data_IF_695815037588
#
_entry.id   IF_695815037588
#
_cell.length_a   1.000
_cell.length_b   1.000
_cell.length_c   1.000
_cell.angle_alpha   90.00
_cell.angle_beta   90.00
_cell.angle_gamma   90.00
#
_symmetry.space_group_name_H-M   'P 1'
#
loop_
_entity.id
_entity.type
_entity.pdbx_description
1 polymer ?
#
# COMPACT_ATOMS: atom_id res chain seq x y z
N UNK A 1 3.42 -33.27 0.77
CA UNK A 1 2.81 -34.26 1.41
C UNK A 1 1.29 -34.16 2.28
N UNK A 2 1.10 -32.57 2.30
CA UNK A 2 -0.45 -32.17 2.84
C UNK A 2 -0.76 -32.05 1.22
N UNK A 3 -0.49 -32.10 0.06
CA UNK A 3 -1.59 -31.45 -1.37
C UNK A 3 -1.83 -32.83 -1.07
N UNK A 4 -0.89 -33.83 -1.44
CA UNK A 4 -1.54 -35.42 -2.32
C UNK A 4 -2.75 -36.16 -1.05
N UNK A 5 -3.09 -35.45 0.20
CA UNK A 5 -4.25 -35.80 0.71
C UNK A 5 -5.21 -35.32 0.73
N UNK A 6 -5.20 -34.22 -0.23
CA UNK A 6 -6.37 -33.53 -0.76
C UNK A 6 -7.67 -34.29 -0.64
N UNK A 7 -7.84 -35.30 -1.14
CA UNK A 7 -8.64 -36.24 -1.55
C UNK A 7 -9.33 -37.10 0.27
N UNK A 8 -8.08 -36.87 1.05
CA UNK A 8 -8.43 -37.27 2.51
C UNK A 8 -8.56 -36.09 3.53
N UNK A 9 -9.50 -34.98 3.24
CA UNK A 9 -9.75 -33.91 3.42
C UNK A 9 -10.40 -34.66 5.75
N UNK A 10 -10.45 -35.76 5.79
CA UNK A 10 -11.04 -36.61 7.11
C UNK A 10 -9.95 -37.04 7.80
N UNK A 11 -8.92 -36.97 7.27
CA UNK A 11 -7.40 -37.77 7.68
C UNK A 11 -6.49 -36.23 8.21
N UNK A 12 -6.75 -35.34 7.38
CA UNK A 12 -5.79 -33.82 7.96
C UNK A 12 -6.42 -33.34 8.42
N UNK A 13 -7.94 -33.16 8.92
CA UNK A 13 -8.42 -32.53 9.85
C UNK A 13 -8.52 -32.70 11.19
N UNK A 14 -8.10 -34.41 11.42
CA UNK A 14 -7.89 -35.15 12.05
C UNK A 14 -7.01 -35.24 13.27
N UNK A 15 -5.93 -34.59 12.17
CA UNK A 15 -4.46 -34.77 12.54
C UNK A 15 -3.95 -33.71 13.52
N UNK A 16 -4.05 -34.32 14.98
CA UNK A 16 -3.57 -33.47 15.83
C UNK A 16 -2.38 -32.55 15.76
N UNK A 17 -1.65 -32.65 14.53
CA UNK A 17 -0.13 -32.36 14.41
C UNK A 17 -0.31 -31.30 13.44
N UNK A 18 -1.05 -30.54 12.76
CA UNK A 18 -1.60 -29.67 11.94
C UNK A 18 -2.19 -28.16 12.48
N UNK A 19 -1.51 -27.27 12.71
CA UNK A 19 -2.12 -25.55 13.39
C UNK A 19 -3.69 -25.21 12.76
N UNK A 20 -4.36 -25.06 13.84
CA UNK A 20 -6.02 -24.40 12.52
C UNK A 20 -5.35 -23.47 11.39
N UNK A 21 -4.74 -22.63 11.64
CA UNK A 21 -4.66 -21.73 10.40
C UNK A 21 -4.05 -22.71 9.13
N UNK A 22 -3.61 -23.86 9.29
CA UNK A 22 -3.34 -24.12 8.06
C UNK A 22 -4.55 -24.90 7.46
N UNK A 23 -5.03 -25.65 8.22
CA UNK A 23 -6.65 -26.41 8.10
C UNK A 23 -7.63 -25.24 7.55
N UNK A 24 -7.82 -23.84 7.99
CA UNK A 24 -8.28 -23.08 7.57
C UNK A 24 -8.06 -22.10 5.99
N UNK A 25 -6.38 -22.00 5.80
CA UNK A 25 -5.91 -21.75 4.69
C UNK A 25 -6.15 -23.14 3.40
N UNK A 26 -6.02 -24.11 3.88
CA UNK A 26 -5.95 -25.34 3.16
C UNK A 26 -7.98 -25.29 2.42
N UNK A 27 -8.50 -25.12 3.51
CA UNK A 27 -9.97 -25.07 3.35
C UNK A 27 -10.79 -23.98 2.59
N UNK A 28 -9.78 -22.68 2.67
CA UNK A 28 -10.27 -21.59 1.86
C UNK A 28 -9.60 -21.45 0.39
N UNK A 29 -8.73 -22.28 0.13
CA UNK A 29 -8.19 -22.60 -0.99
C UNK A 29 -8.87 -23.44 -1.70
N UNK A 30 -9.18 -24.81 -1.14
CA UNK A 30 -10.52 -25.33 -1.90
C UNK A 30 -11.93 -25.21 -2.14
N UNK A 31 -12.12 -24.18 -1.33
CA UNK A 31 -13.39 -23.46 -1.63
C UNK A 31 -13.61 -22.81 -2.77
N UNK A 32 -12.43 -21.75 -2.72
CA UNK A 32 -12.05 -20.45 -3.74
C UNK A 32 -11.91 -21.57 -5.06
N UNK A 33 -11.17 -22.85 -5.55
CA UNK A 33 -11.07 -23.61 -6.63
C UNK A 33 -12.57 -24.41 -6.39
N UNK A 34 -12.72 -24.57 -6.14
CA UNK A 34 -14.59 -25.22 -6.22
C UNK A 34 -15.16 -24.06 -6.65
N UNK A 35 -15.51 -23.30 -6.23
CA UNK A 35 -16.50 -21.88 -6.68
C UNK A 35 -16.00 -21.69 -7.89
N UNK A 36 -14.86 -21.76 -8.54
CA UNK A 36 -14.52 -20.78 -9.42
C UNK A 36 -14.27 -22.18 -10.79
N UNK A 37 -13.75 -23.21 -10.48
CA UNK A 37 -13.64 -24.45 -11.56
C UNK A 37 -14.62 -24.19 -12.70
N UNK A 38 -15.38 -23.47 -13.00
CA UNK A 38 -15.99 -24.03 -14.43
C UNK A 38 -15.83 -22.46 -14.67
N UNK A 39 -14.88 -21.74 -14.28
CA UNK A 39 -14.78 -20.12 -14.97
C UNK A 39 -13.17 -20.19 -15.29
N UNK A 40 -12.30 -20.77 -14.98
CA UNK A 40 -10.59 -20.75 -15.09
C UNK A 40 -10.48 -21.78 -16.22
N UNK A 41 -10.21 -20.94 -17.29
CA UNK A 41 -9.35 -22.15 -18.52
C UNK A 41 -8.13 -22.37 -18.31
N UNK A 42 -7.44 -21.44 -17.37
CA UNK A 42 -5.78 -21.30 -17.09
C UNK A 42 -5.90 -21.52 -15.53
N UNK A 43 -4.75 -21.98 -14.79
CA UNK A 43 -4.45 -21.97 -13.45
C UNK A 43 -3.02 -21.82 -13.46
N UNK A 44 -2.74 -20.95 -12.90
CA UNK A 44 -1.14 -20.67 -12.52
C UNK A 44 -1.34 -20.72 -10.90
N UNK A 45 -0.09 -21.62 -10.79
CA UNK A 45 0.31 -21.94 -8.96
C UNK A 45 1.63 -21.76 -8.88
N UNK A 46 1.91 -20.67 -8.28
CA UNK A 46 3.41 -20.01 -8.14
C UNK A 46 3.69 -20.17 -6.62
N UNK A 47 4.45 -21.56 -6.41
CA UNK A 47 4.39 -21.96 -5.25
C UNK A 47 6.02 -20.97 -4.70
N UNK A 48 5.60 -20.30 -3.11
CA UNK A 48 6.91 -19.17 -2.77
C UNK A 48 7.36 -19.91 -1.62
N UNK A 49 8.92 -20.29 -1.34
CA UNK A 49 9.23 -21.14 0.06
C UNK A 49 10.17 -19.77 0.34
N UNK A 50 10.07 -19.41 1.47
CA UNK A 50 10.60 -18.57 2.07
C UNK A 50 11.54 -18.83 3.14
N UNK A 51 12.58 -18.68 3.23
CA UNK A 51 13.61 -19.46 4.08
C UNK A 51 14.84 -18.69 4.91
N UNK A 52 15.00 -18.77 6.52
CA UNK A 52 16.23 -18.13 6.83
C UNK A 52 17.92 -18.07 6.05
N UNK A 53 17.72 -19.35 5.35
CA UNK A 53 18.68 -19.87 4.81
C UNK A 53 19.41 -19.02 3.14
N UNK A 54 20.46 -19.59 3.09
CA UNK A 54 20.88 -18.93 1.56
C UNK A 54 20.48 -19.16 0.69
N UNK A 55 19.50 -19.07 -0.02
CA UNK A 55 19.07 -19.19 -1.46
C UNK A 55 19.92 -20.21 -2.28
N UNK A 56 21.47 -19.79 -2.14
CA UNK A 56 22.35 -20.22 -3.35
C UNK A 56 22.75 -21.75 -2.38
N UNK A 57 23.24 -21.66 -1.16
CA UNK A 57 23.42 -23.38 -0.52
C UNK A 57 22.25 -24.11 -0.02
N UNK A 58 21.19 -23.89 -0.54
CA UNK A 58 19.39 -24.36 -0.80
C UNK A 58 19.63 -24.89 -2.37
N UNK A 59 19.61 -24.65 -3.31
CA UNK A 59 19.46 -24.22 -4.52
C UNK A 59 20.94 -25.01 -4.92
N UNK A 60 21.93 -25.25 -4.29
CA UNK A 60 22.79 -26.24 -4.27
C UNK A 60 24.06 -25.97 -5.88
N UNK A 61 23.97 -24.17 -5.37
CA UNK A 61 24.79 -23.53 -6.84
C UNK A 61 26.57 -24.46 -6.90
N UNK A 62 26.63 -24.59 -5.49
CA UNK A 62 27.85 -25.27 -5.04
C UNK A 62 27.91 -27.33 -4.38
N UNK A 63 27.05 -27.53 -4.23
CA UNK A 63 26.89 -29.03 -4.20
C UNK A 63 25.16 -28.84 -4.42
N UNK A 64 24.95 -29.87 -5.23
CA UNK A 64 22.83 -30.15 -5.60
C UNK A 64 22.59 -30.88 -4.51
N UNK A 65 21.49 -30.26 -3.59
CA UNK A 65 20.74 -31.26 -2.89
C UNK A 65 19.70 -31.78 -3.61
N UNK A 66 20.20 -32.67 -3.99
CA UNK A 66 19.24 -33.67 -4.75
C UNK A 66 17.73 -33.70 -4.20
N UNK A 67 17.70 -34.45 -2.75
CA UNK A 67 16.66 -34.57 -2.19
C UNK A 67 15.91 -33.17 -2.38
N UNK A 68 16.41 -32.28 -2.72
CA UNK A 68 15.27 -31.10 -2.43
C UNK A 68 14.75 -30.94 -3.79
N UNK A 69 15.67 -30.75 -4.73
CA UNK A 69 14.99 -30.77 -6.19
C UNK A 69 14.37 -32.09 -6.23
N UNK A 70 14.01 -33.17 -6.22
CA UNK A 70 13.29 -34.48 -5.88
C UNK A 70 11.96 -33.56 -4.98
N UNK A 71 12.12 -33.27 -4.58
CA UNK A 71 10.88 -32.93 -3.59
C UNK A 71 10.02 -31.67 -4.26
N UNK A 72 10.95 -30.95 -4.88
CA UNK A 72 10.03 -29.93 -5.55
C UNK A 72 9.68 -30.74 -6.89
N UNK A 73 10.68 -31.52 -7.40
CA UNK A 73 9.70 -32.48 -8.62
C UNK A 73 8.60 -33.06 -8.35
N UNK A 74 8.20 -33.60 -7.38
CA UNK A 74 7.24 -34.64 -6.42
C UNK A 74 5.87 -33.39 -6.06
N UNK A 75 5.98 -32.61 -5.80
CA UNK A 75 5.38 -31.21 -5.48
C UNK A 75 4.86 -31.05 -6.80
N UNK A 76 5.63 -31.01 -7.68
CA UNK A 76 5.37 -30.19 -9.13
C UNK A 76 4.01 -31.39 -9.79
N UNK A 77 4.69 -32.47 -9.61
CA UNK A 77 3.94 -34.11 -10.33
C UNK A 77 2.62 -34.31 -9.34
N UNK A 78 2.12 -34.01 -7.95
CA UNK A 78 1.03 -33.65 -7.25
C UNK A 78 0.34 -32.79 -7.88
N UNK A 79 0.55 -31.16 -8.34
CA UNK A 79 -0.03 -30.42 -8.73
C UNK A 79 -0.31 -30.68 -10.24
N UNK A 80 0.72 -30.81 -10.85
CA UNK A 80 -0.17 -31.28 -12.68
C UNK A 80 -0.99 -32.53 -12.56
N UNK A 81 -0.97 -33.76 -11.64
CA UNK A 81 -1.87 -34.95 -11.46
C UNK A 81 -3.56 -34.18 -11.30
N UNK A 82 -3.36 -33.34 -10.31
CA UNK A 82 -4.75 -33.15 -9.57
C UNK A 82 -5.46 -31.54 -9.98
N UNK A 83 -4.90 -31.66 -11.45
CA UNK A 83 -5.02 -30.09 -11.80
C UNK A 83 -6.60 -30.05 -12.67
N UNK A 84 -7.57 -29.66 -12.70
CA UNK A 84 -8.94 -29.38 -12.44
C UNK A 84 -9.32 -29.22 -13.99
N UNK A 85 -8.68 -29.94 -15.14
CA UNK A 85 -9.55 -29.55 -16.57
C UNK A 85 -8.58 -28.76 -17.06
N UNK A 86 -8.23 -27.57 -16.86
CA UNK A 86 -7.77 -26.48 -17.71
C UNK A 86 -6.14 -27.05 -17.61
N UNK A 87 -5.33 -25.81 -18.47
CA UNK A 87 -3.69 -25.81 -18.37
C UNK A 87 -3.71 -25.30 -17.04
N UNK A 88 -2.73 -26.24 -16.37
CA UNK A 88 -2.61 -25.73 -15.14
C UNK A 88 -0.67 -25.14 -15.17
N UNK A 89 -0.36 -24.32 -14.56
CA UNK A 89 1.40 -24.10 -14.62
C UNK A 89 1.56 -23.92 -13.41
N UNK A 90 3.16 -24.47 -13.06
CA UNK A 90 3.62 -24.29 -11.76
C UNK A 90 5.14 -23.65 -11.68
N UNK A 91 5.03 -23.02 -11.26
CA UNK A 91 6.22 -21.96 -10.52
C UNK A 91 6.20 -22.46 -9.14
N UNK A 92 7.69 -23.07 -9.04
CA UNK A 92 8.29 -22.59 -7.27
C UNK A 92 9.71 -21.70 -7.73
N UNK A 93 9.55 -20.46 -6.16
CA UNK A 93 10.26 -19.93 -6.14
C UNK A 93 11.06 -19.96 -4.73
N UNK A 94 12.08 -19.88 -4.72
CA UNK A 94 12.61 -20.40 -3.00
C UNK A 94 13.35 -18.79 -2.92
N UNK A 95 12.90 -18.12 -2.02
CA UNK A 95 13.52 -16.94 -1.50
C UNK A 95 14.23 -17.23 -0.31
N UNK A 96 15.44 -17.22 0.01
CA UNK A 96 16.64 -17.01 1.10
C UNK A 96 16.61 -15.70 1.60
N UNK A 97 17.46 -15.49 3.02
CA UNK A 97 18.12 -14.25 2.88
C UNK A 97 18.64 -12.85 2.26
N UNK A 98 18.86 -13.46 1.50
CA UNK A 98 19.65 -12.01 0.31
C UNK A 98 18.01 -11.67 -0.14
N UNK A 99 17.29 -12.55 -0.90
CA UNK A 99 16.32 -12.44 -1.76
C UNK A 99 14.94 -11.25 -0.56
N UNK A 100 14.57 -12.20 0.32
CA UNK A 100 13.84 -11.53 1.37
C UNK A 100 14.42 -10.34 2.08
N UNK A 101 15.92 -9.93 1.66
CA UNK A 101 16.44 -8.66 2.54
C UNK A 101 16.21 -7.87 1.19
N UNK A 102 16.62 -7.87 -0.16
CA UNK A 102 16.35 -7.59 -1.38
C UNK A 102 14.52 -6.99 -1.37
N UNK A 103 13.96 -7.64 -1.07
CA UNK A 103 12.12 -7.71 -0.95
C UNK A 103 11.75 -6.56 -0.28
N UNK A 104 12.01 -6.66 1.04
CA UNK A 104 11.97 -5.91 2.49
C UNK A 104 12.87 -4.69 1.94
N UNK A 105 13.68 -4.44 1.14
CA UNK A 105 14.42 -3.62 0.90
C UNK A 105 13.58 -2.35 0.18
N UNK A 106 13.11 -3.38 -1.33
CA UNK A 106 12.44 -3.06 -2.42
C UNK A 106 10.87 -2.32 -2.16
N UNK A 107 11.36 -1.00 -1.80
CA UNK A 107 10.74 0.19 -1.80
C UNK A 107 9.97 0.77 -3.64
N UNK A 108 9.20 -0.22 -3.62
CA UNK A 108 8.55 0.11 -5.04
C UNK A 108 8.56 1.73 -5.03
N UNK A 109 9.43 2.56 -5.99
CA UNK A 109 9.46 3.71 -6.05
C UNK A 109 8.50 4.06 -7.02
N UNK A 110 7.55 4.92 -6.57
CA UNK A 110 6.29 5.43 -7.16
C UNK A 110 6.29 7.20 -7.42
N UNK A 111 6.57 7.19 -8.87
CA UNK A 111 6.67 8.71 -9.27
C UNK A 111 5.13 8.87 -9.57
N UNK A 112 5.08 10.71 -9.36
CA UNK A 112 4.23 11.58 -9.41
C UNK A 112 3.83 12.81 -9.69
N UNK A 113 2.60 13.15 -10.61
CA UNK A 113 2.42 14.63 -10.44
C UNK A 113 1.48 15.73 -9.40
N UNK A 114 2.09 16.22 -9.25
CA UNK A 114 1.09 16.94 -7.87
C UNK A 114 1.26 18.40 -8.76
N UNK A 115 0.15 18.99 -9.37
CA UNK A 115 -0.48 20.30 -9.56
C UNK A 115 -0.69 21.20 -8.18
N UNK A 116 -0.20 22.30 -8.15
CA UNK A 116 0.07 23.22 -7.20
C UNK A 116 -1.34 24.47 -7.87
N UNK A 117 -2.36 24.54 -6.72
CA UNK A 117 -2.69 26.28 -7.02
C UNK A 117 -2.02 27.16 -7.47
N UNK A 118 -1.12 27.39 -6.67
CA UNK A 118 -0.28 28.45 -6.22
C UNK A 118 1.18 28.09 -6.31
N UNK A 119 2.46 29.36 -6.52
CA UNK A 119 3.86 29.28 -6.67
C UNK A 119 4.17 28.52 -5.03
N UNK A 120 4.66 27.83 -4.61
CA UNK A 120 5.20 27.24 -3.36
C UNK A 120 6.14 28.14 -2.49
N UNK A 121 6.29 28.30 -0.96
CA UNK A 121 7.03 28.33 -0.37
C UNK A 121 8.26 27.57 -0.38
N UNK A 122 9.52 28.12 -0.80
CA UNK A 122 10.63 27.62 -0.77
C UNK A 122 11.38 27.51 0.39
N UNK A 123 11.74 26.32 0.95
CA UNK A 123 12.91 26.58 1.91
C UNK A 123 14.17 25.26 1.87
N UNK A 124 15.76 25.77 2.12
CA UNK A 124 16.41 24.67 1.67
C UNK A 124 16.79 24.57 3.24
N UNK A 125 17.94 23.28 3.72
CA UNK A 125 17.70 22.90 5.03
C UNK A 125 19.24 22.28 4.83
N UNK A 126 20.42 22.19 6.05
CA UNK A 126 21.05 21.16 6.14
C UNK A 126 22.31 22.32 4.82
N UNK A 127 23.33 21.30 5.44
CA UNK A 127 24.42 21.88 4.29
C UNK A 127 24.66 21.73 3.20
N UNK A 128 24.74 22.49 2.30
CA UNK A 128 24.73 22.38 0.86
C UNK A 128 23.20 22.27 0.35
N UNK A 129 21.83 22.69 0.90
CA UNK A 129 20.79 22.72 0.86
C UNK A 129 20.13 20.97 0.28
N UNK A 130 20.94 20.17 1.11
CA UNK A 130 20.30 18.86 0.33
C UNK A 130 19.13 18.27 1.11
N UNK A 131 18.41 19.29 1.99
CA UNK A 131 16.78 18.71 2.33
C UNK A 131 16.29 20.30 1.73
N UNK A 132 15.15 20.20 1.00
CA UNK A 132 14.29 20.96 0.37
C UNK A 132 13.06 20.41 1.03
N UNK A 133 12.68 21.86 1.22
CA UNK A 133 10.99 21.92 1.91
C UNK A 133 10.18 23.03 1.20
N UNK A 134 8.53 22.26 1.02
CA UNK A 134 7.86 23.54 0.00
C UNK A 134 6.65 23.32 0.86
N UNK A 135 6.06 24.39 1.10
CA UNK A 135 4.46 25.01 1.49
C UNK A 135 4.01 24.98 0.45
N UNK A 136 3.04 24.47 -0.19
CA UNK A 136 1.89 24.47 -1.10
C UNK A 136 1.00 24.87 -0.95
N UNK A 137 -0.54 24.82 -1.81
CA UNK A 137 -1.64 24.44 -1.88
C UNK A 137 -2.01 23.66 -3.06
N UNK A 138 -3.00 23.13 -3.15
CA UNK A 138 -3.73 22.01 -4.26
C UNK A 138 -5.11 22.22 -4.40
N UNK A 139 -5.77 22.51 -5.77
CA UNK A 139 -6.98 22.21 -5.83
C UNK A 139 -7.20 21.12 -5.27
N UNK A 140 -8.22 20.77 -4.51
CA UNK A 140 -8.71 19.30 -3.95
C UNK A 140 -9.16 18.48 -5.52
N UNK A 141 -9.37 18.93 -6.43
CA UNK A 141 -9.22 18.01 -8.38
C UNK A 141 -8.26 17.45 -8.18
N UNK A 142 -7.14 18.77 -8.21
CA UNK A 142 -5.80 18.10 -8.58
C UNK A 142 -5.14 17.28 -7.61
N UNK A 143 -5.53 17.34 -6.15
CA UNK A 143 -5.28 16.41 -5.28
C UNK A 143 -5.76 14.89 -5.20
N UNK A 144 -6.77 14.96 -5.75
CA UNK A 144 -7.52 13.74 -5.70
C UNK A 144 -7.21 13.29 -7.37
N UNK A 145 -6.41 13.15 -7.96
CA UNK A 145 -5.97 12.80 -9.30
C UNK A 145 -4.42 12.28 -9.10
N UNK A 146 -3.64 13.05 -8.00
CA UNK A 146 -2.71 12.78 -7.66
C UNK A 146 -2.73 11.36 -7.05
N UNK A 147 -3.84 11.51 -6.27
CA UNK A 147 -4.42 10.03 -5.41
C UNK A 147 -4.65 8.89 -5.95
N UNK A 148 -4.90 8.99 -7.23
CA UNK A 148 -5.96 7.87 -7.35
C UNK A 148 -5.52 7.76 -8.99
N UNK A 149 -5.22 6.15 -9.48
CA UNK A 149 -4.78 5.69 -10.51
C UNK A 149 -6.42 4.89 -11.39
N UNK A 150 -6.75 5.06 -12.48
CA UNK A 150 -7.35 4.23 -13.10
C UNK A 150 -7.79 3.05 -13.36
N UNK A 151 -8.80 2.24 -13.32
CA UNK A 151 -8.90 1.13 -13.58
C UNK A 151 -9.19 0.96 -15.28
N UNK A 152 -9.47 -0.62 -15.60
CA UNK A 152 -9.98 -0.56 -17.08
C UNK A 152 -11.18 -0.39 -17.55
N UNK A 153 -12.17 0.05 -16.52
CA UNK A 153 -13.66 0.14 -16.38
C UNK A 153 -13.40 2.60 -16.08
N UNK A 154 -12.46 2.98 -16.34
CA UNK A 154 -12.37 4.55 -16.02
C UNK A 154 -12.51 4.40 -14.43
N UNK A 155 -12.60 3.59 -13.91
CA UNK A 155 -13.06 4.19 -12.32
C UNK A 155 -11.48 4.26 -11.54
N UNK A 156 -12.02 5.29 -10.56
CA UNK A 156 -11.06 5.67 -9.96
C UNK A 156 -10.29 4.98 -8.71
N UNK A 157 -9.52 4.28 -8.53
CA UNK A 157 -8.54 3.12 -7.53
C UNK A 157 -7.86 4.19 -6.44
N UNK A 158 -8.16 4.62 -5.31
CA UNK A 158 -6.81 5.32 -4.32
C UNK A 158 -5.37 4.16 -4.37
N UNK A 159 -4.82 5.08 -4.78
CA UNK A 159 -3.35 4.78 -4.96
C UNK A 159 -2.43 4.07 -3.59
N UNK A 160 -2.96 2.96 -2.56
CA UNK A 160 -2.31 2.84 -1.25
C UNK A 160 -1.50 2.60 -0.97
N UNK A 161 -0.57 2.56 -1.68
CA UNK A 161 0.79 2.61 -1.66
C UNK A 161 1.54 3.84 -0.55
N UNK A 162 0.65 4.80 -1.83
CA UNK A 162 1.31 6.23 -0.83
C UNK A 162 1.45 6.57 0.48
N UNK A 163 0.60 5.56 1.14
CA UNK A 163 0.59 5.51 2.46
C UNK A 163 1.36 4.40 3.39
N UNK A 164 2.07 3.31 2.78
CA UNK A 164 3.20 2.51 3.42
C UNK A 164 3.48 2.37 4.57
N UNK A 165 4.10 3.83 4.67
CA UNK A 165 4.86 4.69 5.74
C UNK A 165 4.15 5.17 6.71
N UNK A 166 2.64 4.83 6.82
CA UNK A 166 2.17 5.42 7.44
C UNK A 166 1.24 4.56 8.85
N UNK A 167 2.05 4.29 10.02
CA UNK A 167 1.73 3.74 10.87
C UNK A 167 0.03 3.59 11.92
N UNK A 168 -0.53 4.71 10.79
CA UNK A 168 -1.73 4.75 11.88
C UNK A 168 -2.70 3.84 10.41
N UNK A 169 -3.14 3.03 10.62
CA UNK A 169 -4.46 2.20 9.65
C UNK A 169 -5.70 2.90 9.42
N UNK A 170 -6.21 3.07 8.62
CA UNK A 170 -7.39 4.03 8.45
C UNK A 170 -8.51 3.41 9.14
N UNK A 171 -8.80 4.57 10.04
CA UNK A 171 -10.04 3.62 10.58
C UNK A 171 -11.40 4.52 10.00
N UNK A 172 -12.28 3.31 9.33
CA UNK A 172 -13.60 3.53 8.79
C UNK A 172 -14.69 4.13 10.15
N UNK A 173 -15.15 5.38 9.78
CA UNK A 173 -15.93 5.81 10.37
C UNK A 173 -16.04 6.61 11.86
N UNK A 174 -14.84 7.11 11.80
CA UNK A 174 -14.50 7.58 13.13
C UNK A 174 -15.17 9.13 12.60
N UNK A 175 -15.66 9.81 14.25
CA UNK A 175 -16.15 10.82 14.44
C UNK A 175 -15.13 11.74 13.35
N UNK A 176 -13.80 12.13 13.53
CA UNK A 176 -13.08 12.88 12.50
C UNK A 176 -13.05 12.83 10.96
N UNK A 177 -13.56 11.10 10.23
CA UNK A 177 -13.34 10.83 9.19
C UNK A 177 -14.93 12.09 8.61
N UNK A 178 -16.12 11.85 9.44
CA UNK A 178 -17.43 12.14 9.30
C UNK A 178 -17.48 13.46 9.43
N UNK A 179 -16.58 14.48 10.36
CA UNK A 179 -16.63 15.71 9.99
C UNK A 179 -15.90 16.24 8.79
N UNK A 180 -14.62 15.61 8.52
CA UNK A 180 -13.92 15.90 7.59
C UNK A 180 -14.92 16.11 6.06
N UNK A 181 -15.37 14.56 5.68
CA UNK A 181 -16.42 14.43 4.87
C UNK A 181 -17.92 15.29 4.61
N UNK A 182 -18.36 15.74 6.21
CA UNK A 182 -19.05 16.73 5.88
C UNK A 182 -18.93 18.13 5.25
N UNK A 183 -17.57 18.49 5.33
CA UNK A 183 -16.77 19.50 5.07
C UNK A 183 -17.06 19.36 3.44
N UNK A 184 -16.33 18.46 3.32
CA UNK A 184 -16.11 18.40 1.84
C UNK A 184 -17.35 18.43 0.52
N UNK A 185 -18.32 17.77 1.44
CA UNK A 185 -19.95 17.49 0.54
C UNK A 185 -20.72 18.87 0.58
N UNK A 186 -20.33 19.73 1.54
CA UNK A 186 -21.09 20.61 2.08
C UNK A 186 -21.50 22.12 0.75
N UNK A 187 -22.17 22.05 0.09
CA UNK A 187 -22.91 22.44 -0.61
C UNK A 187 -22.73 24.01 -0.76
N UNK A 188 -22.12 24.74 0.43
CA UNK A 188 -22.68 26.19 1.02
C UNK A 188 -20.70 26.47 0.27
N UNK A 189 -19.71 25.44 0.76
CA UNK A 189 -18.60 25.75 0.86
C UNK A 189 -18.29 27.18 1.37
N UNK A 190 -18.34 27.66 2.49
CA UNK A 190 -18.76 28.56 3.11
C UNK A 190 -17.06 29.11 3.46
N UNK A 191 -16.19 28.60 3.75
CA UNK A 191 -14.68 27.88 3.94
C UNK A 191 -13.68 27.27 2.95
N UNK A 192 -13.03 27.70 2.95
CA UNK A 192 -11.79 26.88 2.08
C UNK A 192 -11.49 25.46 3.31
N UNK A 193 -11.44 24.60 2.30
CA UNK A 193 -10.91 23.24 2.99
C UNK A 193 -9.52 23.38 4.14
N UNK A 194 -8.62 23.74 3.29
CA UNK A 194 -7.72 23.42 4.03
C UNK A 194 -7.49 24.60 5.29
N UNK A 195 -8.41 25.61 5.51
CA UNK A 195 -8.69 26.55 6.77
C UNK A 195 -8.88 25.79 7.82
N UNK A 196 -9.76 24.37 7.69
CA UNK A 196 -10.10 23.16 8.93
C UNK A 196 -9.67 22.15 8.79
N UNK A 197 -8.56 22.00 7.99
CA UNK A 197 -7.41 20.89 8.02
C UNK A 197 -6.06 21.30 8.51
N UNK A 198 -5.20 20.14 9.24
CA UNK A 198 -4.10 20.26 9.25
C UNK A 198 -3.14 20.14 8.23
N UNK A 199 -3.45 20.07 6.92
CA UNK A 199 -2.77 19.44 5.49
C UNK A 199 -1.70 18.16 5.64
N UNK A 200 -1.66 18.04 4.70
CA UNK A 200 -1.16 17.04 4.26
C UNK A 200 0.31 16.90 4.22
N UNK A 201 1.49 16.05 4.93
CA UNK A 201 3.26 16.19 4.17
C UNK A 201 2.83 15.02 3.53
N UNK A 202 4.09 14.97 2.85
CA UNK A 202 4.40 14.45 1.34
C UNK A 202 6.03 14.35 1.40
N UNK A 203 6.45 12.98 1.51
CA UNK A 203 8.10 13.10 1.36
C UNK A 203 8.17 12.25 -0.19
N UNK A 204 9.27 12.71 -1.15
CA UNK A 204 9.72 12.28 -1.95
C UNK A 204 11.13 12.27 -1.91
N UNK A 205 11.97 11.57 -2.63
CA UNK A 205 13.35 11.43 -2.96
C UNK A 205 13.88 12.90 -3.43
N UNK A 206 13.51 12.47 -4.83
CA UNK A 206 13.76 13.58 -5.86
C UNK A 206 12.31 14.34 -5.99
N UNK A 207 12.46 15.28 -6.34
CA UNK A 207 11.23 16.43 -7.07
C UNK A 207 12.11 17.65 -7.95
N UNK A 208 11.08 17.67 -8.84
CA UNK A 208 11.54 18.93 -9.73
C UNK A 208 10.26 19.68 -9.77
N UNK A 209 9.95 21.42 -9.54
CA UNK A 209 8.61 21.91 -10.24
C UNK A 209 9.06 22.75 -11.30
N UNK A 210 8.15 22.75 -11.80
CA UNK A 210 8.19 23.06 -13.30
C UNK A 210 6.65 24.10 -13.26
N UNK A 211 6.93 25.11 -13.19
CA UNK A 211 5.34 25.94 -13.39
C UNK A 211 4.76 25.33 -12.18
N UNK A 212 3.80 25.11 -11.85
CA UNK A 212 2.49 25.05 -10.87
C UNK A 212 2.89 23.21 -10.78
N UNK A 213 3.59 22.96 -11.10
CA UNK A 213 3.95 21.46 -11.09
C UNK A 213 4.91 20.48 -10.68
N UNK A 214 4.84 19.83 -9.42
CA UNK A 214 5.39 18.87 -9.48
C UNK A 214 5.58 17.64 -9.35
N UNK A 215 7.11 17.04 -10.15
CA UNK A 215 6.83 16.01 -10.16
C UNK A 215 7.94 15.59 -8.87
N UNK A 216 7.64 13.99 -8.56
CA UNK A 216 7.84 13.86 -7.41
C UNK A 216 8.44 12.26 -7.69
N UNK A 217 9.51 11.58 -7.26
CA UNK A 217 9.75 10.40 -6.72
C UNK A 217 9.92 9.69 -5.78
N UNK A 218 9.65 8.83 -5.91
CA UNK A 218 9.20 7.89 -4.37
C UNK A 218 8.67 8.43 -3.47
N UNK A 219 7.45 8.93 -3.92
CA UNK A 219 6.56 9.74 -2.59
C UNK A 219 5.87 8.50 -1.59
N UNK A 220 5.82 9.48 -0.67
CA UNK A 220 5.41 9.00 0.85
C UNK A 220 4.31 10.04 1.36
N UNK A 221 3.38 9.79 1.54
CA UNK A 221 2.18 10.36 2.48
C UNK A 221 2.20 10.09 3.77
N UNK A 222 2.72 10.91 4.74
CA UNK A 222 3.32 10.40 6.02
C UNK A 222 2.49 10.62 7.11
N UNK A 223 1.13 11.87 6.68
CA UNK A 223 0.62 12.40 8.06
C UNK A 223 -1.05 12.50 7.27
N UNK A 224 -2.05 12.66 7.66
CA UNK A 224 -3.44 13.11 7.18
C UNK A 224 -3.67 11.56 6.44
N UNK A 225 -3.64 10.43 6.52
CA UNK A 225 -4.50 9.26 5.92
C UNK A 225 -5.82 9.67 5.99
N UNK A 226 -6.43 9.67 6.98
CA UNK A 226 -7.71 10.14 6.90
C UNK A 226 -8.48 11.45 5.97
N UNK A 227 -7.52 12.26 6.50
CA UNK A 227 -8.09 13.61 5.31
C UNK A 227 -8.05 13.24 3.71
N UNK A 228 -6.89 12.19 3.35
CA UNK A 228 -6.27 11.07 2.00
C UNK A 228 -7.79 10.68 1.56
N UNK A 229 -7.83 9.61 2.49
CA UNK A 229 -8.96 8.86 1.98
C UNK A 229 -10.50 9.58 2.44
N UNK A 230 -10.34 10.42 2.83
CA UNK A 230 -11.49 11.77 2.80
C UNK A 230 -12.12 12.08 1.95
N UNK A 231 -11.22 12.59 0.89
CA UNK A 231 -11.29 13.05 -0.01
C UNK A 231 -11.43 12.44 -1.36
N UNK A 232 -10.77 10.93 -1.10
CA UNK A 232 -10.76 10.30 -2.19
C UNK A 232 -12.57 9.40 -1.97
N UNK A 233 -12.87 9.57 -0.72
CA UNK A 233 -14.47 9.38 -0.66
C UNK A 233 -15.27 9.87 -1.02
N UNK A 234 -15.35 11.34 -0.77
CA UNK A 234 -16.18 12.61 -1.52
C UNK A 234 -16.03 12.68 -2.31
N UNK A 235 -14.69 12.91 -3.50
CA UNK A 235 -14.82 13.08 -4.76
C UNK A 235 -14.85 11.68 -5.60
N UNK A 236 -14.74 10.90 -5.46
CA UNK A 236 -14.80 9.83 -6.51
C UNK A 236 -16.20 9.67 -7.39
N UNK A 237 -17.39 9.90 -6.40
CA UNK A 237 -18.69 10.04 -6.97
C UNK A 237 -19.54 11.54 -7.28
N UNK A 238 -18.43 12.55 -6.96
CA UNK A 238 -19.09 13.96 -7.51
C UNK A 238 -18.32 14.39 -8.23
N UNK A 239 -19.58 15.20 -8.27
CA UNK A 239 -18.79 16.20 -10.01
C UNK A 239 -17.49 17.87 -9.34
N UNK A 240 -16.81 17.31 -9.18
CA UNK A 240 -15.82 18.53 -8.61
C UNK A 240 -15.09 19.20 -9.64
N UNK A 241 -15.39 19.16 -11.07
CA UNK A 241 -14.48 20.23 -11.66
C UNK A 241 -14.66 22.03 -11.50
N UNK A 242 -16.02 22.32 -11.03
CA UNK A 242 -16.20 23.67 -10.06
C UNK A 242 -15.91 23.75 -8.85
N UNK A 243 -15.11 22.99 -8.00
CA UNK A 243 -14.57 23.04 -6.77
C UNK A 243 -12.98 23.77 -7.13
N UNK A 244 -13.28 24.85 -6.03
CA UNK A 244 -11.68 25.69 -6.31
C UNK A 244 -11.19 26.01 -4.67
N UNK A 245 -11.69 25.11 -4.32
CA UNK A 245 -11.40 24.71 -2.43
C UNK A 245 -9.87 24.03 -2.48
N UNK A 246 -9.43 24.07 -1.50
CA UNK A 246 -7.62 23.71 -1.69
C UNK A 246 -6.90 23.11 -0.60
N UNK A 247 -6.41 22.18 -0.61
CA UNK A 247 -5.48 21.34 0.70
C UNK A 247 -4.09 22.20 0.48
N UNK A 248 -3.87 22.20 1.59
CA UNK A 248 -2.46 22.17 2.13
C UNK A 248 -1.96 21.35 2.31
N UNK A 249 -0.42 21.45 1.25
CA UNK A 249 0.62 19.97 1.48
C UNK A 249 1.90 21.05 1.65
N UNK A 250 2.52 20.03 3.00
CA UNK A 250 3.40 20.23 3.13
C UNK A 250 4.22 19.23 2.18
N UNK A 251 5.55 19.58 1.66
CA UNK A 251 6.46 18.84 0.39
C UNK A 251 8.01 18.68 0.45
N UNK A 252 8.48 17.56 1.42
CA UNK A 252 9.63 17.43 1.86
C UNK A 252 10.38 16.63 1.06
N UNK A 253 11.62 16.85 0.57
CA UNK A 253 12.58 15.72 -0.50
C UNK A 253 13.75 16.14 -0.24
N UNK A 254 14.04 14.37 0.30
CA UNK A 254 15.02 14.12 1.07
C UNK A 254 15.61 12.69 0.89
N UNK A 255 17.09 12.20 0.41
CA UNK A 255 17.25 11.06 0.20
C UNK A 255 17.73 10.59 1.80
N UNK A 256 17.90 11.54 2.61
CA UNK A 256 18.65 10.86 3.96
C UNK A 256 17.40 10.18 5.05
N UNK A 257 17.86 8.91 5.23
CA UNK A 257 16.55 7.49 5.76
C UNK A 257 16.12 8.34 7.07
N UNK A 258 17.34 8.62 8.07
CA UNK A 258 17.65 9.20 9.07
C UNK A 258 16.50 10.45 9.26
N UNK A 259 16.64 11.23 8.35
CA UNK A 259 15.25 12.24 8.20
C UNK A 259 14.13 11.93 8.08
N UNK A 260 14.09 10.93 6.89
CA UNK A 260 12.66 10.51 6.56
C UNK A 260 11.75 9.82 7.74
N UNK A 261 12.90 9.06 8.39
CA UNK A 261 12.23 8.73 9.54
C UNK A 261 11.73 9.15 10.63
N UNK A 262 12.95 9.94 11.00
CA UNK A 262 12.53 11.60 12.07
C UNK A 262 11.32 12.34 11.67
N UNK A 263 10.79 12.12 10.51
CA UNK A 263 10.01 13.09 10.27
C UNK A 263 8.63 12.02 10.13
N UNK A 264 8.60 11.24 9.67
CA UNK A 264 7.15 9.85 9.82
C UNK A 264 7.13 9.99 11.32
N UNK A 265 7.91 9.89 12.26
CA UNK A 265 7.92 9.61 13.80
C UNK A 265 6.88 10.81 14.44
N UNK A 266 7.73 12.02 13.97
CA UNK A 266 7.02 13.73 14.60
C UNK A 266 5.62 13.84 13.78
N UNK A 267 5.75 13.17 12.81
CA UNK A 267 4.35 13.63 12.22
C UNK A 267 3.43 12.50 12.42
N UNK A 268 3.20 11.27 12.72
CA UNK A 268 2.27 10.50 13.15
C UNK A 268 2.04 10.24 14.73
N UNK A 269 3.16 11.12 15.88
CA UNK A 269 2.63 11.17 16.97
C UNK A 269 2.50 12.28 17.48
N UNK A 270 2.17 13.35 17.12
CA UNK A 270 1.09 14.30 17.37
C UNK A 270 -0.75 13.52 17.92
N UNK A 271 -0.22 13.84 19.34
CA UNK A 271 -1.57 13.17 20.05
C UNK A 271 -2.81 13.90 19.84
N UNK A 272 -3.30 13.18 19.84
CA UNK A 272 -5.24 13.52 19.91
C UNK A 272 -5.43 14.74 20.73
N UNK A 273 -5.58 16.09 21.13
CA UNK A 273 -6.15 16.35 22.06
C UNK A 273 -7.01 15.69 22.61
N UNK A 274 -6.96 15.80 24.23
CA UNK A 274 -8.27 14.73 24.64
C UNK A 274 -9.32 15.43 24.38
N UNK A 275 -10.52 15.33 24.05
CA UNK A 275 -11.91 16.00 24.10
C UNK A 275 -12.36 16.67 25.18
N UNK A 276 -11.84 16.35 26.72
CA UNK A 276 -12.32 16.69 28.11
C UNK A 276 -11.32 18.48 28.00
N UNK A 277 -10.48 18.80 26.97
CA UNK A 277 -9.49 19.83 26.73
C UNK A 277 -10.58 20.61 25.95
N UNK A 278 -11.09 20.15 24.75
CA UNK A 278 -12.07 21.25 23.84
C UNK A 278 -13.55 21.60 24.49
N UNK A 279 -13.62 21.57 25.99
CA UNK A 279 -14.97 21.85 26.71
C UNK A 279 -14.98 22.59 27.58
N UNK A 280 -13.39 23.28 27.18
CA UNK A 280 -13.33 24.43 28.56
C UNK A 280 -13.37 25.66 28.37
N UNK A 281 -13.76 26.08 26.79
CA UNK A 281 -14.03 27.73 26.52
C UNK A 281 -15.49 27.69 26.72
N UNK A 282 -16.51 27.60 27.39
CA UNK A 282 -17.61 28.70 27.58
C UNK A 282 -17.32 29.51 29.00
#
# INVERSE_FOLDING_TARGET
SYISDIDKKESIVNSKTISQDVLDSISLFHTILTKNASRFPFVNIDFIHASRGDSDQINGKNRTNESYLQKIGDLEEIIMSNSLGGKTTFKYDLLGTEELKDLAQYQKSYSGELKLNENPIFVEYGEEGIQKGYIATAYLKDFFKFLVEYDEDENPILKEYLFESNIRDYQNKTIVNNDIEATLIDPKKENDFWWLNNGITILADEGSLIGKTFSLDNIQIVNCLQTSHSIYHALKNMNYDEDNRTVFCKVIITKNDKSRDSIIKATNFQNAVPASLLRSTN
#
